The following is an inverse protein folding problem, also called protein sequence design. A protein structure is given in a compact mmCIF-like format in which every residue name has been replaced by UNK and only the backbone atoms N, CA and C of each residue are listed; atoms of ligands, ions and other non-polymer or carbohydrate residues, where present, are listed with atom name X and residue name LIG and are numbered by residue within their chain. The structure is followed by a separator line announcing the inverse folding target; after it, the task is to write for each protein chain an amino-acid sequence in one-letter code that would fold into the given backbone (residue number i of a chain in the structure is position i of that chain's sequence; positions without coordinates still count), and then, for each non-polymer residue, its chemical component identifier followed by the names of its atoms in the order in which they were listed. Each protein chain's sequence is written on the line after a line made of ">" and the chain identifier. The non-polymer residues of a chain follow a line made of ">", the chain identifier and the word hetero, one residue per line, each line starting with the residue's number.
data_IF_220352922670
#
_entry.id   IF_220352922670
#
_cell.length_a   1.000
_cell.length_b   1.000
_cell.length_c   1.000
_cell.angle_alpha   90.00
_cell.angle_beta   90.00
_cell.angle_gamma   90.00
#
_symmetry.space_group_name_H-M   'P 1'
#
loop_
_entity.id
_entity.type
_entity.pdbx_description
1 polymer ?
#
# COMPACT_ATOMS: atom_id res chain seq x y z
N UNK A 1 5.23 15.03 -4.56
CA UNK A 1 3.81 14.59 -4.18
C UNK A 1 3.63 13.06 -3.83
N UNK A 2 3.11 12.77 -5.54
CA UNK A 2 2.76 10.98 -4.96
C UNK A 2 3.92 10.06 -3.86
N UNK A 3 4.99 10.34 -4.30
CA UNK A 3 5.90 9.59 -3.63
C UNK A 3 6.16 10.27 -2.28
N UNK A 4 5.90 11.38 -1.86
CA UNK A 4 5.86 12.10 -0.88
C UNK A 4 4.21 11.47 0.08
N UNK A 5 3.59 10.92 -0.34
CA UNK A 5 2.00 10.43 -0.16
C UNK A 5 2.70 9.04 0.20
N UNK A 6 2.91 7.96 -0.56
CA UNK A 6 3.63 6.61 -0.57
C UNK A 6 4.12 6.41 0.42
N UNK A 7 5.42 7.42 0.92
CA UNK A 7 6.41 7.69 2.00
C UNK A 7 5.73 8.04 3.34
N UNK A 8 4.54 8.37 3.44
CA UNK A 8 4.03 9.20 4.80
C UNK A 8 3.97 10.38 5.40
N UNK A 9 5.17 10.92 4.37
CA UNK A 9 5.47 12.92 4.31
C UNK A 9 4.68 13.58 4.17
N UNK A 10 3.36 13.30 3.37
CA UNK A 10 2.42 13.97 3.63
C UNK A 10 1.04 13.25 3.83
N UNK A 11 0.05 13.82 4.00
CA UNK A 11 -1.50 13.27 4.70
C UNK A 11 -2.08 13.13 3.55
N UNK A 12 -3.00 12.52 3.62
CA UNK A 12 -4.23 12.29 2.34
C UNK A 12 -4.93 13.72 1.91
N UNK A 13 -5.07 14.39 2.84
CA UNK A 13 -5.86 15.60 2.58
C UNK A 13 -4.68 16.62 2.26
N UNK A 14 -3.34 16.33 2.87
CA UNK A 14 -2.48 17.32 1.52
C UNK A 14 -2.37 16.81 0.42
N UNK A 15 -2.50 15.61 0.15
CA UNK A 15 -2.18 15.02 -1.17
C UNK A 15 -3.24 15.64 -2.07
N UNK A 16 -4.62 15.14 -1.49
CA UNK A 16 -5.82 15.87 -1.88
C UNK A 16 -5.83 17.18 -2.29
N UNK A 17 -5.37 18.11 -1.86
CA UNK A 17 -5.26 19.36 -1.93
C UNK A 17 -4.57 20.13 -3.06
N UNK A 18 -3.05 19.14 -3.19
CA UNK A 18 -2.04 19.15 -3.55
C UNK A 18 -2.30 19.24 -4.87
N UNK A 19 -3.30 17.97 -5.50
CA UNK A 19 -3.10 17.19 -6.54
C UNK A 19 -4.30 18.13 -7.20
N UNK A 20 -5.44 17.99 -6.68
CA UNK A 20 -6.94 19.17 -7.03
C UNK A 20 -6.64 20.26 -7.37
N UNK A 21 -5.22 21.07 -6.64
CA UNK A 21 -4.71 22.57 -7.27
C UNK A 21 -3.99 21.95 -8.45
N UNK A 22 -2.80 21.47 -8.31
CA UNK A 22 -2.19 21.56 -9.73
C UNK A 22 -3.08 20.68 -10.86
N UNK A 23 -4.05 20.08 -10.58
CA UNK A 23 -4.82 19.69 -11.65
C UNK A 23 -5.94 20.10 -12.28
N UNK A 24 -6.32 21.45 -11.49
CA UNK A 24 -7.34 22.42 -11.34
C UNK A 24 -8.66 21.35 -11.55
N UNK A 25 -8.90 20.23 -10.24
CA UNK A 25 -9.97 19.43 -10.44
C UNK A 25 -10.89 20.20 -9.25
N UNK A 26 -12.15 20.32 -10.21
CA UNK A 26 -13.39 20.62 -9.19
C UNK A 26 -14.40 19.76 -8.87
N UNK A 27 -13.67 19.06 -7.64
CA UNK A 27 -14.24 18.00 -7.53
C UNK A 27 -14.29 17.31 -6.16
N UNK A 28 -15.01 17.04 -5.00
CA UNK A 28 -15.11 16.89 -4.05
C UNK A 28 -13.72 15.66 -3.19
N UNK A 29 -13.28 15.31 -2.43
CA UNK A 29 -12.64 14.22 -1.73
C UNK A 29 -13.28 12.90 -1.54
N UNK A 30 -14.58 13.18 -2.05
CA UNK A 30 -15.84 12.04 -1.78
C UNK A 30 -16.24 11.55 -3.48
N UNK A 31 -15.20 12.15 -4.19
CA UNK A 31 -15.46 11.98 -5.74
C UNK A 31 -14.42 11.35 -6.39
N UNK A 32 -13.24 11.87 -5.66
CA UNK A 32 -11.68 11.92 -6.43
C UNK A 32 -11.63 10.26 -5.49
N UNK A 33 -11.56 9.81 -3.79
CA UNK A 33 -11.63 8.69 -3.24
C UNK A 33 -11.50 7.75 -4.67
N UNK A 34 -13.00 7.46 -5.10
CA UNK A 34 -13.03 6.24 -5.88
C UNK A 34 -12.02 6.42 -6.69
N UNK A 35 -12.09 7.04 -8.25
CA UNK A 35 -10.93 7.40 -8.76
C UNK A 35 -9.67 6.70 -8.07
N UNK A 36 -9.37 7.66 -7.46
CA UNK A 36 -7.93 7.37 -6.88
C UNK A 36 -7.98 5.77 -6.82
N UNK A 37 -8.67 5.19 -6.06
CA UNK A 37 -9.06 3.69 -5.47
C UNK A 37 -9.15 2.53 -6.61
N UNK A 38 -9.69 3.09 -7.89
CA UNK A 38 -9.97 2.42 -9.22
C UNK A 38 -8.80 2.01 -9.93
N UNK A 39 -7.64 1.29 -9.44
CA UNK A 39 -6.79 0.98 -10.10
C UNK A 39 -6.19 -0.79 -9.81
N UNK A 40 -7.06 -1.54 -8.61
CA UNK A 40 -6.72 -2.29 -8.62
C UNK A 40 -7.90 -3.38 -8.81
N UNK A 41 -6.87 -4.82 -9.12
CA UNK A 41 -7.93 -6.03 -9.41
C UNK A 41 -7.33 -7.32 -9.09
N UNK A 42 -7.95 -7.97 -8.28
CA UNK A 42 -7.59 -9.13 -8.01
C UNK A 42 -6.85 -10.11 -9.02
N UNK A 43 -5.93 -9.98 -8.78
CA UNK A 43 -4.82 -11.50 -9.57
C UNK A 43 -5.36 -13.08 -8.67
N UNK A 44 -5.69 -13.87 -9.53
CA UNK A 44 -5.99 -14.97 -8.90
C UNK A 44 -5.30 -16.21 -8.96
N UNK A 45 -4.15 -15.85 -10.16
CA UNK A 45 -3.35 -17.02 -10.15
C UNK A 45 -2.39 -16.67 -8.71
N UNK A 46 -1.88 -15.66 -8.13
CA UNK A 46 -1.44 -15.07 -7.13
C UNK A 46 -2.06 -15.24 -5.81
N UNK A 47 -3.51 -15.15 -5.58
CA UNK A 47 -4.03 -15.50 -4.16
C UNK A 47 -3.84 -17.22 -4.21
N UNK A 48 -3.80 -17.69 -5.32
CA UNK A 48 -3.55 -19.30 -5.32
C UNK A 48 -2.59 -19.63 -4.76
N UNK A 49 -1.16 -18.90 -5.39
CA UNK A 49 -0.21 -19.30 -4.77
C UNK A 49 0.20 -18.83 -3.27
N UNK A 50 -0.36 -17.67 -3.08
CA UNK A 50 -0.39 -17.37 -1.39
C UNK A 50 -0.31 -18.24 -0.58
N UNK A 51 -2.11 -18.64 -1.31
CA UNK A 51 -2.77 -19.82 -0.63
C UNK A 51 -1.96 -21.21 -0.24
N UNK A 52 -1.24 -21.77 -0.89
CA UNK A 52 -0.21 -22.72 -1.85
C UNK A 52 0.89 -22.91 -0.42
N UNK A 53 2.02 -21.55 -0.74
CA UNK A 53 3.10 -21.09 0.17
C UNK A 53 2.64 -21.25 1.51
N UNK A 54 1.42 -20.32 1.81
CA UNK A 54 1.00 -20.24 3.15
C UNK A 54 1.14 -21.65 4.30
N UNK A 55 1.23 -22.75 3.89
CA UNK A 55 1.19 -23.61 3.76
C UNK A 55 2.33 -23.86 4.81
N UNK A 56 3.70 -23.79 4.36
CA UNK A 56 5.13 -23.74 4.59
C UNK A 56 5.72 -22.86 4.83
N UNK A 57 5.35 -21.43 4.73
CA UNK A 57 6.41 -20.04 4.72
C UNK A 57 5.79 -18.97 5.44
N UNK A 58 6.28 -18.62 6.37
CA UNK A 58 5.79 -17.44 6.67
C UNK A 58 5.63 -16.37 5.22
N UNK A 59 4.22 -15.43 4.82
CA UNK A 59 4.35 -14.50 4.01
C UNK A 59 4.40 -13.32 4.28
N UNK A 60 4.82 -12.24 3.65
CA UNK A 60 4.82 -10.71 4.23
C UNK A 60 4.30 -10.00 3.24
N UNK A 61 4.06 -8.52 3.59
CA UNK A 61 3.62 -7.79 1.93
C UNK A 61 4.44 -6.88 2.56
N UNK A 62 5.63 -6.53 1.06
CA UNK A 62 6.21 -5.53 1.30
C UNK A 62 6.28 -4.75 -0.34
N UNK A 63 5.18 -3.30 0.47
CA UNK A 63 4.16 -2.51 -0.70
C UNK A 63 4.63 -0.83 -0.84
N UNK A 64 5.16 -0.69 -1.55
CA UNK A 64 4.92 0.91 -2.12
C UNK A 64 3.73 1.20 -2.22
N UNK A 65 3.53 1.75 -1.02
CA UNK A 65 1.85 2.29 -1.41
C UNK A 65 1.33 3.73 0.03
N UNK A 66 -0.23 4.11 -0.05
CA UNK A 66 -0.36 4.81 0.34
C UNK A 66 -1.95 4.32 1.39
N UNK A 67 -2.10 5.09 2.37
CA UNK A 67 -3.03 4.93 2.99
C UNK A 67 -4.49 4.34 2.50
N UNK A 68 -4.95 5.29 1.58
CA UNK A 68 -6.12 5.43 0.89
C UNK A 68 -6.19 4.12 0.25
N UNK A 69 -5.06 3.60 -0.66
CA UNK A 69 -4.65 2.56 -1.34
C UNK A 69 -4.85 0.92 -0.57
N UNK A 70 -3.91 1.03 0.33
CA UNK A 70 -4.03 -0.05 1.63
C UNK A 70 -5.31 -0.53 1.91
N UNK A 71 -6.07 0.62 2.69
CA UNK A 71 -7.44 0.31 3.60
C UNK A 71 -8.23 -0.11 2.41
N UNK A 72 -8.08 0.08 1.27
CA UNK A 72 -9.00 0.32 0.15
C UNK A 72 -8.97 -1.44 -0.03
N UNK A 73 -7.84 -1.98 -0.72
CA UNK A 73 -7.45 -2.94 -0.61
C UNK A 73 -7.54 -4.11 0.12
N UNK A 74 -7.42 -3.72 1.30
CA UNK A 74 -7.64 -5.01 2.42
C UNK A 74 -8.93 -4.81 2.67
N UNK A 75 -9.85 -3.37 2.91
CA UNK A 75 -10.75 -4.06 2.42
C UNK A 75 -11.63 -4.98 1.68
N UNK A 76 -11.57 -4.13 0.40
CA UNK A 76 -11.99 -5.41 -1.05
C UNK A 76 -12.17 -6.85 -1.30
N UNK A 77 -11.00 -6.89 -0.77
CA UNK A 77 -9.95 -8.30 -1.14
C UNK A 77 -9.67 -8.90 0.32
N UNK A 78 -9.51 -9.77 0.25
CA UNK A 78 -9.30 -11.17 1.56
C UNK A 78 -8.13 -11.83 1.61
N UNK A 79 -7.49 -11.40 0.00
CA UNK A 79 -5.79 -12.18 -0.02
C UNK A 79 -5.08 -11.44 0.60
N UNK A 80 -4.91 -9.79 1.45
CA UNK A 80 -3.78 -9.25 2.25
C UNK A 80 -4.16 -10.29 3.84
N UNK A 81 -5.07 -10.74 4.08
CA UNK A 81 -5.71 -11.12 5.16
C UNK A 81 -5.22 -12.59 5.24
N UNK A 82 -4.90 -13.03 4.49
CA UNK A 82 -4.00 -14.64 3.99
C UNK A 82 -2.26 -14.46 4.60
N UNK A 83 -1.76 -13.10 4.60
CA UNK A 83 -0.81 -12.73 4.95
C UNK A 83 -0.41 -12.63 6.30
N UNK A 84 0.99 -12.67 6.47
CA UNK A 84 1.36 -12.74 8.28
C UNK A 84 1.48 -11.35 8.60
N UNK A 85 2.31 -10.53 8.10
CA UNK A 85 2.02 -9.21 8.24
C UNK A 85 2.61 -8.49 6.93
N UNK A 86 2.68 -7.11 7.17
CA UNK A 86 2.96 -5.83 6.11
C UNK A 86 3.87 -4.79 6.43
N UNK A 87 4.69 -4.62 5.82
CA UNK A 87 5.73 -3.34 5.67
C UNK A 87 5.52 -2.70 4.46
N UNK A 88 4.29 -1.65 5.19
CA UNK A 88 4.09 -0.09 4.19
C UNK A 88 4.93 0.88 3.98
N UNK A 89 5.30 1.19 3.01
CA UNK A 89 6.52 2.14 2.63
C UNK A 89 5.77 3.46 3.47
N UNK A 90 4.41 3.85 3.42
CA UNK A 90 3.46 5.24 4.13
C UNK A 90 3.95 4.89 5.54
N UNK A 91 3.96 3.67 6.24
CA UNK A 91 4.68 3.39 7.51
C UNK A 91 6.21 3.68 8.00
N UNK A 92 6.44 3.43 6.96
CA UNK A 92 8.15 2.88 7.25
C UNK A 92 9.18 4.51 6.65
N UNK A 93 7.98 4.93 5.74
CA UNK A 93 9.15 6.53 4.98
C UNK A 93 10.11 6.72 4.16
N UNK A 94 9.92 5.45 3.86
CA UNK A 94 10.85 4.66 2.87
C UNK A 94 10.44 3.94 2.00
N UNK A 95 10.39 4.07 0.51
CA UNK A 95 10.09 3.34 -0.38
C UNK A 95 11.04 2.41 -1.07
N UNK A 96 10.59 1.31 -1.67
CA UNK A 96 11.67 0.69 -2.30
C UNK A 96 11.87 1.34 -3.50
N UNK A 97 13.23 1.66 -3.86
CA UNK A 97 14.29 0.41 -3.68
C UNK A 97 15.38 0.82 -2.39
N UNK A 98 14.89 1.64 -1.73
CA UNK A 98 15.70 2.38 -0.27
C UNK A 98 16.04 1.02 0.91
N UNK A 99 17.21 1.12 0.82
CA UNK A 99 18.02 -0.18 2.13
C UNK A 99 17.04 0.02 3.09
N UNK A 100 16.30 1.13 3.61
CA UNK A 100 15.65 1.22 4.88
C UNK A 100 14.58 0.10 5.10
N UNK A 101 13.79 0.65 3.90
CA UNK A 101 12.42 -0.61 3.68
C UNK A 101 12.74 -2.28 3.94
N UNK A 102 13.90 -2.47 3.08
CA UNK A 102 14.19 -3.94 3.53
C UNK A 102 14.85 -4.54 4.90
N UNK A 103 15.14 -3.63 5.56
CA UNK A 103 16.16 -3.75 7.38
C UNK A 103 14.80 -3.68 7.57
N UNK A 104 13.93 -2.94 7.60
CA UNK A 104 12.28 -3.40 8.39
C UNK A 104 11.95 -4.26 8.06
N UNK A 105 11.27 -5.14 6.73
CA UNK A 105 11.49 -6.32 6.42
C UNK A 105 11.84 -7.54 6.88
N UNK A 106 12.97 -7.30 7.11
CA UNK A 106 13.90 -8.58 7.73
C UNK A 106 13.69 -8.33 9.36
N UNK A 107 13.81 -6.77 9.90
CA UNK A 107 13.35 -6.65 11.49
C UNK A 107 12.16 -7.82 11.75
N UNK A 108 11.33 -7.16 10.81
CA UNK A 108 9.84 -7.35 11.32
C UNK A 108 9.87 -8.90 11.13
N UNK A 109 10.43 -9.95 10.09
CA UNK A 109 10.29 -11.06 9.70
C UNK A 109 11.06 -11.76 10.67
N UNK A 110 12.01 -11.55 12.09
CA UNK A 110 12.90 -11.80 12.47
C UNK A 110 13.92 -12.81 12.34
N UNK A 111 14.53 -12.26 10.93
CA UNK A 111 15.96 -12.72 10.13
C UNK A 111 16.86 -12.61 9.88
N UNK A 112 16.59 -11.48 10.93
CA UNK A 112 18.34 -10.42 10.90
C UNK A 112 18.39 -10.46 12.40
#
# INVERSE_FOLDING_TARGET
>A
MERSYDEGKISTDEFFREISSRLKLNISFAEFKPIWQNIFRLNRGVKEMILRLKKRYRLFLLSNTNELHFDFVKKKYDVLGLLDDYILSYKVGFSKPHPRIFQEALKKADVL
#
